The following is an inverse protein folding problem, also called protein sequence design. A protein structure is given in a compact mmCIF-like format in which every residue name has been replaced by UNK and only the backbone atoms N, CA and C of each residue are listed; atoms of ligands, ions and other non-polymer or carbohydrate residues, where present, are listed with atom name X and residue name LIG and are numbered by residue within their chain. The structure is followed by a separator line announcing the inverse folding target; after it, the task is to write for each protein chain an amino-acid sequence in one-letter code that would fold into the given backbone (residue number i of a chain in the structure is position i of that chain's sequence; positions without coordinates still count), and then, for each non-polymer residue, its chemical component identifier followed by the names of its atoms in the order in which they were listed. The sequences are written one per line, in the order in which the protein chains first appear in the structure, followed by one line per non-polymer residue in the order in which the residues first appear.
data_IF_531828901478
#
_entry.id   IF_531828901478
#
_cell.length_a   1.000
_cell.length_b   1.000
_cell.length_c   1.000
_cell.angle_alpha   90.00
_cell.angle_beta   90.00
_cell.angle_gamma   90.00
#
_symmetry.space_group_name_H-M   'P 1'
#
loop_
_entity.id
_entity.type
_entity.pdbx_description
1 polymer ?
#
# COMPACT_ATOMS: atom_id res chain seq x y z
N UNK A 1 -15.51 -22.73 13.75
CA UNK A 1 -13.54 -22.28 13.17
C UNK A 1 -13.76 -21.20 12.52
N UNK A 2 -12.44 -20.66 12.73
CA UNK A 2 -12.44 -19.72 11.85
C UNK A 2 -12.49 -19.82 10.30
N UNK A 3 -13.02 -18.66 9.54
CA UNK A 3 -12.85 -18.49 8.25
C UNK A 3 -11.73 -17.78 8.02
N UNK A 4 -10.88 -18.41 7.04
CA UNK A 4 -9.83 -17.99 6.33
C UNK A 4 -10.43 -16.64 6.02
N UNK A 5 -8.88 -15.75 6.73
CA UNK A 5 -8.91 -14.29 6.06
C UNK A 5 -8.49 -13.52 4.74
N UNK A 6 -8.81 -13.07 4.17
CA UNK A 6 -8.33 -12.67 2.11
C UNK A 6 -8.31 -12.02 2.64
N UNK A 7 -6.87 -11.55 2.11
CA UNK A 7 -6.32 -9.78 1.73
C UNK A 7 -6.52 -9.47 0.37
N UNK A 8 -7.34 -8.52 -0.24
CA UNK A 8 -7.06 -7.80 -1.70
C UNK A 8 -5.47 -6.84 -1.76
N UNK A 9 -4.82 -7.91 -2.77
CA UNK A 9 -3.35 -7.22 -2.90
C UNK A 9 -3.85 -6.01 -4.16
N UNK A 10 -3.17 -4.39 -3.90
CA UNK A 10 -3.30 -3.79 -4.70
C UNK A 10 -1.98 -3.27 -5.39
N UNK A 11 -1.19 -3.25 -4.47
CA UNK A 11 0.47 -3.18 -5.08
C UNK A 11 0.32 -2.47 -5.34
N UNK A 12 0.90 -1.63 -6.64
CA UNK A 12 0.83 -0.16 -7.58
C UNK A 12 -0.41 -0.09 -8.41
N UNK A 13 -1.07 -0.86 -8.35
CA UNK A 13 -2.24 -0.51 -9.37
C UNK A 13 -2.76 0.19 -9.48
N UNK A 14 -2.84 1.16 -8.41
CA UNK A 14 -3.57 2.31 -8.06
C UNK A 14 -3.29 3.69 -8.97
N UNK A 15 -2.15 3.21 -9.26
CA UNK A 15 -1.21 4.52 -10.78
C UNK A 15 -1.71 5.84 -10.15
N UNK A 16 -1.38 6.53 -9.46
CA UNK A 16 -1.68 7.36 -8.66
C UNK A 16 -2.76 8.08 -8.78
N UNK A 17 -3.80 7.21 -8.68
CA UNK A 17 -5.20 7.72 -8.80
C UNK A 17 -5.95 7.34 -7.65
N UNK A 18 -6.20 8.34 -6.65
CA UNK A 18 -7.34 8.36 -5.69
C UNK A 18 -8.64 7.49 -5.87
N UNK A 19 -9.11 8.23 -6.72
CA UNK A 19 -10.58 7.39 -7.02
C UNK A 19 -10.70 5.68 -7.55
N UNK A 20 -9.24 5.43 -8.15
CA UNK A 20 -8.90 3.89 -7.99
C UNK A 20 -8.74 3.27 -7.07
N UNK A 21 -7.77 4.38 -5.78
CA UNK A 21 -7.61 3.05 -4.88
C UNK A 21 -9.18 3.34 -3.97
N UNK A 22 -10.02 3.69 -4.26
CA UNK A 22 -11.88 4.10 -3.74
C UNK A 22 -12.20 2.52 -4.29
N UNK A 23 -12.29 2.93 -5.41
CA UNK A 23 -13.06 2.02 -6.59
C UNK A 23 -12.37 -0.04 -5.93
N UNK A 24 -11.09 0.19 -5.80
CA UNK A 24 -10.53 -1.46 -5.25
C UNK A 24 -11.05 -1.48 -3.61
N UNK A 25 -10.93 -0.86 -2.97
CA UNK A 25 -11.68 -0.79 -1.80
C UNK A 25 -13.30 -1.13 -1.78
N UNK A 26 -13.73 -0.87 -2.46
CA UNK A 26 -15.51 -0.79 -2.69
C UNK A 26 -15.08 -2.60 -3.33
N UNK A 27 -15.17 -3.01 -4.32
CA UNK A 27 -14.46 -4.30 -4.87
C UNK A 27 -14.21 -4.93 -4.17
N UNK A 28 -12.91 -4.74 -3.29
CA UNK A 28 -12.68 -5.97 -2.31
C UNK A 28 -13.40 -6.06 -0.69
N UNK A 29 -14.41 -5.14 -0.74
CA UNK A 29 -15.56 -5.37 0.28
C UNK A 29 -16.91 -5.48 -0.58
N UNK A 30 -17.30 -5.58 -1.29
CA UNK A 30 -18.24 -6.12 -2.09
C UNK A 30 -18.15 -7.78 -2.16
N UNK A 31 -17.09 -8.01 -2.80
CA UNK A 31 -16.59 -9.33 -2.92
C UNK A 31 -16.42 -10.67 -1.57
N UNK A 32 -16.75 -9.46 -0.74
CA UNK A 32 -16.04 -10.53 1.01
C UNK A 32 -15.03 -10.72 1.70
N UNK A 33 -14.22 -9.73 1.38
CA UNK A 33 -12.19 -9.81 1.41
C UNK A 33 -12.49 -9.39 3.12
N UNK A 34 -11.54 -10.10 3.61
CA UNK A 34 -11.65 -9.32 4.89
C UNK A 34 -10.46 -8.26 5.12
N UNK A 35 -9.65 -8.10 4.10
CA UNK A 35 -8.78 -6.54 4.41
C UNK A 35 -8.49 -6.45 2.57
N UNK A 36 -7.99 -5.02 2.89
CA UNK A 36 -7.28 -4.63 1.10
C UNK A 36 -6.05 -4.25 1.95
N UNK A 37 -4.82 -4.60 1.03
CA UNK A 37 -3.20 -4.27 1.20
C UNK A 37 -3.00 -3.40 -0.23
N UNK A 38 -2.21 -2.13 0.49
CA UNK A 38 -1.43 -1.35 -0.40
C UNK A 38 0.11 -1.45 0.01
N UNK A 39 1.03 -0.88 -0.50
CA UNK A 39 2.58 -1.02 -0.63
C UNK A 39 2.91 0.72 -0.62
N UNK A 40 3.71 0.65 0.54
CA UNK A 40 4.35 2.19 0.26
C UNK A 40 5.91 1.95 0.70
N UNK A 41 6.29 2.41 -0.61
CA UNK A 41 8.03 2.48 -0.93
C UNK A 41 7.99 3.85 -1.45
N UNK A 42 9.34 4.28 -1.55
CA UNK A 42 10.18 4.93 -2.03
C UNK A 42 10.99 5.08 -2.77
N UNK A 43 11.18 5.59 -4.34
CA UNK A 43 12.30 4.63 -4.87
C UNK A 43 13.69 4.96 -4.56
N UNK A 44 13.87 6.24 -3.55
CA UNK A 44 15.07 6.71 -3.23
C UNK A 44 15.42 6.42 -1.84
N UNK A 45 14.34 5.35 -1.34
CA UNK A 45 14.87 4.86 0.00
C UNK A 45 14.92 3.13 -0.49
N UNK A 46 14.07 2.99 -1.65
CA UNK A 46 14.47 0.96 -1.68
C UNK A 46 15.38 0.90 -2.80
N UNK A 47 16.34 1.96 -3.58
CA UNK A 47 16.78 1.69 -4.90
C UNK A 47 18.55 2.16 -4.33
N UNK A 48 19.53 1.74 -4.26
CA UNK A 48 20.97 2.30 -3.83
C UNK A 48 21.18 3.34 -4.87
N UNK A 49 21.40 4.86 -4.54
CA UNK A 49 21.51 6.19 -5.56
C UNK A 49 22.26 5.98 -6.81
N UNK A 50 23.35 5.03 -6.87
CA UNK A 50 24.07 4.23 -8.12
C UNK A 50 23.44 3.84 -8.85
N UNK A 51 21.95 2.89 -8.59
CA UNK A 51 21.43 2.34 -9.55
C UNK A 51 20.24 3.38 -9.85
N UNK A 52 19.72 4.16 -9.10
CA UNK A 52 19.11 5.70 -9.45
C UNK A 52 19.62 6.37 -10.63
N UNK A 53 20.68 7.10 -10.58
CA UNK A 53 21.53 7.43 -11.38
C UNK A 53 22.19 6.59 -13.22
N UNK A 54 21.76 5.59 -12.97
CA UNK A 54 22.43 4.45 -14.13
C UNK A 54 21.18 3.95 -14.70
N UNK A 55 20.14 3.85 -13.79
CA UNK A 55 18.58 3.11 -14.26
C UNK A 55 17.36 3.75 -14.78
N UNK A 56 17.09 4.46 -15.93
CA UNK A 56 16.16 4.98 -16.26
C UNK A 56 14.76 4.24 -16.20
N UNK A 57 14.71 2.89 -15.85
CA UNK A 57 13.91 2.11 -15.56
C UNK A 57 13.35 2.21 -13.94
N UNK A 58 14.47 1.81 -13.02
CA UNK A 58 14.10 1.87 -11.94
C UNK A 58 13.87 3.64 -11.24
N UNK A 59 14.10 4.62 -12.25
CA UNK A 59 13.16 5.97 -11.66
C UNK A 59 12.19 6.00 -12.21
N UNK A 60 11.41 5.52 -13.54
CA UNK A 60 10.02 5.46 -13.31
C UNK A 60 8.99 5.02 -12.87
N UNK A 61 9.78 3.96 -12.22
CA UNK A 61 9.05 3.52 -10.77
C UNK A 61 8.56 4.37 -10.06
N UNK A 62 8.69 5.73 -10.46
CA UNK A 62 8.11 6.71 -8.82
C UNK A 62 6.76 6.71 -9.39
N UNK A 63 6.27 6.42 -10.56
CA UNK A 63 5.07 6.71 -11.20
C UNK A 63 3.98 5.30 -10.23
N UNK A 64 4.65 4.35 -9.60
CA UNK A 64 4.43 3.39 -8.94
C UNK A 64 4.05 3.52 -7.22
N UNK A 65 4.71 4.64 -7.07
CA UNK A 65 4.86 5.15 -5.37
C UNK A 65 2.92 5.22 -5.00
N UNK A 66 2.96 4.97 -3.56
CA UNK A 66 1.68 5.41 -3.29
C UNK A 66 1.72 7.08 -2.68
N UNK A 67 1.21 8.04 -2.76
CA UNK A 67 0.91 9.19 -2.31
C UNK A 67 0.39 9.01 -0.46
N UNK A 68 1.61 9.80 0.11
CA UNK A 68 1.33 9.26 1.49
C UNK A 68 0.03 10.35 1.45
N UNK A 69 -0.19 11.69 1.14
CA UNK A 69 -1.52 12.27 1.07
C UNK A 69 -2.88 11.28 0.82
N UNK A 70 -2.61 10.29 0.24
CA UNK A 70 -3.91 9.20 -0.37
C UNK A 70 -4.63 8.56 1.56
N UNK A 71 -3.58 7.96 2.21
CA UNK A 71 -3.73 7.26 3.27
C UNK A 71 -5.26 7.74 4.10
N UNK A 72 -5.43 9.11 4.64
CA UNK A 72 -6.47 9.23 5.40
C UNK A 72 -8.06 8.99 4.52
N UNK A 73 -7.85 9.51 3.28
CA UNK A 73 -8.97 9.17 2.56
C UNK A 73 -9.46 7.55 2.29
N UNK A 74 -8.18 6.74 2.05
CA UNK A 74 -8.18 5.55 2.11
C UNK A 74 -8.52 4.79 3.19
N UNK A 75 -7.76 5.22 4.67
CA UNK A 75 -8.49 4.66 5.50
C UNK A 75 -9.91 4.78 5.83
N UNK A 76 -10.61 5.96 5.99
CA UNK A 76 -11.55 6.70 5.81
C UNK A 76 -12.70 6.01 5.09
N UNK A 77 -12.45 5.39 4.11
CA UNK A 77 -13.46 4.81 3.25
C UNK A 77 -13.01 3.37 3.13
N UNK A 78 -12.16 2.31 3.78
CA UNK A 78 -11.72 1.23 4.41
C UNK A 78 -12.36 1.31 5.80
N UNK A 79 -12.87 2.03 6.73
CA UNK A 79 -13.61 2.22 7.93
C UNK A 79 -15.32 2.13 7.14
N UNK A 80 -15.42 3.06 6.38
CA UNK A 80 -16.92 3.13 5.78
C UNK A 80 -17.69 2.06 5.64
N UNK A 81 -16.40 1.12 4.45
CA UNK A 81 -16.71 -0.19 3.80
C UNK A 81 -16.88 -1.23 4.77
N UNK A 82 -16.37 -1.19 6.00
CA UNK A 82 -16.33 -1.91 7.37
C UNK A 82 -15.32 -3.40 6.83
N UNK A 83 -13.84 -2.70 6.01
CA UNK A 83 -13.37 -3.59 5.82
C UNK A 83 -11.40 -3.18 6.68
N UNK A 84 -10.91 -4.00 6.58
CA UNK A 84 -9.57 -3.99 6.97
C UNK A 84 -8.42 -3.10 5.92
N UNK A 85 -7.76 -2.20 6.70
CA UNK A 85 -6.57 -1.31 5.90
C UNK A 85 -5.51 -1.94 6.25
N UNK A 86 -4.47 -2.63 5.03
CA UNK A 86 -3.16 -3.22 5.48
C UNK A 86 -2.20 -2.17 4.69
N UNK A 87 -0.85 -1.76 4.58
CA UNK A 87 0.43 -1.61 4.40
C UNK A 87 1.31 -1.85 4.60
N UNK A 88 1.78 -2.06 3.31
CA UNK A 88 3.52 -2.29 3.71
C UNK A 88 4.37 -1.44 3.01
N UNK A 89 5.29 -1.17 5.01
CA UNK A 89 5.87 -0.34 4.52
C UNK A 89 7.21 -0.67 4.11
N UNK A 90 8.07 0.20 3.39
CA UNK A 90 9.94 0.05 3.02
C UNK A 90 10.59 0.65 3.01
N UNK A 91 10.69 1.44 3.98
CA UNK A 91 11.53 2.69 5.05
C UNK A 91 10.71 2.87 6.48
N UNK A 92 11.79 3.23 7.03
CA UNK A 92 11.56 2.93 8.35
C UNK A 92 10.58 4.81 8.54
N UNK A 93 10.68 5.28 8.10
CA UNK A 93 9.32 6.28 8.23
C UNK A 93 7.96 6.21 8.40
N UNK A 94 7.98 5.63 6.51
CA UNK A 94 6.70 4.57 6.23
C UNK A 94 6.09 4.19 7.56
N UNK A 95 6.66 3.46 8.81
CA UNK A 95 5.91 2.65 10.04
C UNK A 95 5.04 4.04 10.54
N UNK A 96 5.41 5.31 10.77
CA UNK A 96 4.79 6.25 11.39
C UNK A 96 4.23 6.89 10.01
N UNK A 97 4.91 6.93 9.04
CA UNK A 97 3.37 7.45 8.23
C UNK A 97 2.33 6.72 8.12
N UNK A 98 2.50 5.71 8.62
CA UNK A 98 1.12 4.33 8.58
C UNK A 98 0.45 4.28 9.99
N UNK A 99 0.85 4.20 10.53
CA UNK A 99 0.45 3.87 12.25
C UNK A 99 -1.18 4.76 12.29
N UNK A 100 -1.43 5.71 12.05
CA UNK A 100 -2.49 6.36 12.35
C UNK A 100 -3.57 5.92 11.86
N UNK A 101 -3.30 5.10 10.70
CA UNK A 101 -4.13 4.43 9.37
C UNK A 101 -4.50 2.87 8.80
N UNK A 102 -4.07 2.52 9.53
CA UNK A 102 -3.62 1.04 8.86
C UNK A 102 -4.37 0.45 10.51
N UNK A 103 -5.07 -0.91 9.87
CA UNK A 103 -5.09 -1.68 10.99
C UNK A 103 -4.27 -2.61 11.39
N UNK A 104 -3.29 -2.93 10.16
CA UNK A 104 -2.21 -4.09 10.50
C UNK A 104 -0.97 -3.60 9.48
N UNK A 105 0.57 -4.21 9.70
CA UNK A 105 1.70 -4.00 9.08
C UNK A 105 1.42 -5.30 8.11
N UNK A 106 2.03 -5.04 7.32
CA UNK A 106 2.48 -6.53 6.07
C UNK A 106 4.11 -6.13 6.23
N UNK A 107 4.94 -6.92 6.90
CA UNK A 107 6.31 -7.02 6.24
C UNK A 107 6.28 -7.68 5.13
N UNK A 108 7.19 -7.08 3.97
CA UNK A 108 7.53 -8.14 2.65
C UNK A 108 8.77 -8.89 3.20
N UNK A 109 8.90 -10.02 2.18
CA UNK A 109 9.77 -10.97 2.39
C UNK A 109 11.27 -10.75 2.08
N UNK A 110 11.81 -9.27 1.55
CA UNK A 110 12.72 -9.16 1.09
C UNK A 110 13.60 -8.08 2.02
N UNK A 111 12.50 -7.65 3.28
CA UNK A 111 12.76 -6.86 4.17
C UNK A 111 12.93 -7.78 5.48
N UNK A 112 13.04 -9.02 5.65
CA UNK A 112 13.27 -9.89 6.80
C UNK A 112 14.72 -9.78 6.75
N UNK A 113 15.83 -9.63 5.29
CA UNK A 113 16.72 -10.09 5.06
C UNK A 113 17.61 -9.01 5.52
#
# INVERSE_FOLDING_TARGET
MNAPYFVAEVSSNHNQNIKRCLSFIDTAADIGCSAIKFQLFRIEELFAPEILQKSPEHRKRKQWELPVSFLPEISACCCEKNIKFACTPFYLKAVDELFPYVDFYKIASYELL
#
